data_IF_014291776574
#
_entry.id   IF_014291776574
#
_cell.length_a   1.000
_cell.length_b   1.000
_cell.length_c   1.000
_cell.angle_alpha   90.00
_cell.angle_beta   90.00
_cell.angle_gamma   90.00
#
_symmetry.space_group_name_H-M   'P 1'
#
loop_
_entity.id
_entity.type
_entity.pdbx_description
1 polymer ?
#
# COMPACT_ATOMS: atom_id res chain seq x y z
N UNK A 1 0.31 -4.19 -15.07
CA UNK A 1 0.31 -3.85 -13.43
C UNK A 1 0.09 -2.67 -13.09
N UNK A 2 -0.85 -2.93 -11.89
CA UNK A 2 -1.69 -1.87 -11.52
C UNK A 2 -0.67 -1.51 -9.85
N UNK A 3 0.21 -0.28 -9.71
CA UNK A 3 0.56 0.01 -8.66
C UNK A 3 0.18 0.66 -7.51
N UNK A 4 0.06 0.32 -6.24
CA UNK A 4 -0.76 1.53 -5.03
C UNK A 4 -0.15 1.53 -4.40
N UNK A 5 0.39 3.31 -4.38
CA UNK A 5 1.64 3.58 -3.89
C UNK A 5 0.88 4.72 -2.77
N UNK A 6 1.13 3.96 -1.29
CA UNK A 6 0.92 4.75 -0.34
C UNK A 6 1.38 6.40 -0.22
N UNK A 7 0.31 7.76 -0.14
CA UNK A 7 0.66 8.93 -0.38
C UNK A 7 1.38 9.51 1.22
N UNK A 8 1.48 8.84 1.94
CA UNK A 8 1.67 9.53 3.49
C UNK A 8 2.96 10.26 3.57
N UNK A 9 3.96 9.39 2.83
CA UNK A 9 5.47 9.92 2.51
C UNK A 9 5.82 9.88 1.34
N UNK A 10 6.91 10.99 1.60
CA UNK A 10 7.70 10.47 -0.19
C UNK A 10 8.61 8.92 0.07
N UNK A 11 9.07 8.82 1.19
CA UNK A 11 9.71 7.41 1.34
C UNK A 11 9.03 6.13 0.78
N UNK A 12 7.58 6.28 0.84
CA UNK A 12 6.88 5.17 -0.24
C UNK A 12 7.02 5.21 -1.66
N UNK A 13 7.08 6.13 -2.17
CA UNK A 13 7.62 6.31 -3.24
C UNK A 13 9.08 6.27 -4.14
N UNK A 14 9.62 7.19 -2.86
CA UNK A 14 11.34 6.78 -3.42
C UNK A 14 11.82 5.09 -3.48
N UNK A 15 10.97 4.58 -2.49
CA UNK A 15 11.21 3.10 -2.17
C UNK A 15 10.72 2.36 -3.26
N UNK A 16 9.69 2.37 -3.64
CA UNK A 16 8.84 1.62 -5.34
C UNK A 16 9.30 1.89 -6.49
N UNK A 17 9.73 3.19 -6.84
CA UNK A 17 10.10 4.05 -7.82
C UNK A 17 11.04 3.06 -8.49
N UNK A 18 12.03 3.12 -7.66
CA UNK A 18 13.21 1.90 -8.67
C UNK A 18 12.80 0.41 -8.89
N UNK A 19 11.81 0.06 -8.27
CA UNK A 19 11.29 -1.42 -8.20
C UNK A 19 10.17 -1.47 -10.02
N UNK A 20 9.13 -0.36 -9.37
CA UNK A 20 8.52 -0.12 -10.47
C UNK A 20 9.28 0.02 -11.81
N UNK A 21 10.01 0.51 -11.90
CA UNK A 21 10.49 1.39 -13.17
C UNK A 21 11.43 -0.10 -13.84
N UNK A 22 11.88 -0.73 -12.84
CA UNK A 22 13.03 -1.92 -13.56
C UNK A 22 12.27 -2.87 -14.07
N UNK A 23 10.93 -3.31 -13.48
CA UNK A 23 10.05 -4.76 -13.67
C UNK A 23 10.00 -4.90 -14.82
N UNK A 24 10.24 -4.27 -16.17
CA UNK A 24 9.75 -4.33 -17.38
C UNK A 24 8.37 -4.58 -17.33
N UNK A 25 7.09 -4.38 -16.71
CA UNK A 25 6.03 -4.45 -16.42
C UNK A 25 5.31 -2.67 -17.45
N UNK A 26 4.28 -2.93 -17.97
CA UNK A 26 3.52 -1.78 -18.20
C UNK A 26 2.52 -1.38 -16.67
N UNK A 27 3.24 -0.10 -16.09
CA UNK A 27 3.25 0.36 -14.95
C UNK A 27 1.67 1.15 -14.61
N UNK A 28 0.86 0.95 -14.19
CA UNK A 28 -0.32 1.77 -13.74
C UNK A 28 -0.52 2.37 -12.44
N UNK A 29 0.08 3.50 -12.45
CA UNK A 29 0.51 3.91 -10.90
C UNK A 29 -0.94 5.00 -10.09
N UNK A 30 -1.13 4.66 -9.19
CA UNK A 30 -2.38 4.60 -8.15
C UNK A 30 -1.69 4.91 -7.34
N UNK A 31 -1.86 6.56 -6.75
CA UNK A 31 -1.53 7.27 -5.24
C UNK A 31 -2.03 8.45 -5.24
N UNK A 32 -1.72 8.97 -3.95
CA UNK A 32 -2.52 10.51 -3.96
C UNK A 32 -0.86 11.15 -2.70
N UNK A 33 -1.91 12.15 -2.19
CA UNK A 33 -1.06 13.22 -1.34
C UNK A 33 0.24 13.18 -1.70
N UNK A 34 1.71 13.10 -1.39
CA UNK A 34 2.60 13.58 -1.52
C UNK A 34 3.42 12.81 -2.43
N UNK A 35 3.30 11.69 -2.44
CA UNK A 35 3.61 10.69 -3.41
C UNK A 35 3.54 11.21 -5.24
N UNK A 36 2.16 11.58 -4.98
CA UNK A 36 1.51 11.96 -6.28
C UNK A 36 2.23 13.09 -7.02
N UNK A 37 2.80 14.28 -6.52
CA UNK A 37 3.94 14.92 -6.39
C UNK A 37 5.30 14.55 -7.37
N UNK A 38 5.83 13.43 -6.54
CA UNK A 38 6.66 12.51 -7.29
C UNK A 38 6.56 11.89 -8.17
N UNK A 39 5.55 10.83 -8.24
CA UNK A 39 5.03 9.80 -9.22
C UNK A 39 4.49 11.06 -10.93
N UNK A 40 4.49 12.18 -10.88
CA UNK A 40 4.03 13.10 -11.95
C UNK A 40 5.39 13.11 -12.80
N UNK A 41 6.39 12.82 -12.30
CA UNK A 41 7.90 12.81 -13.29
C UNK A 41 7.95 11.36 -13.22
N UNK A 42 7.74 10.25 -13.23
CA UNK A 42 7.71 8.85 -13.55
C UNK A 42 7.06 8.63 -14.89
N UNK A 43 8.17 9.10 -16.04
CA UNK A 43 7.93 8.93 -17.36
C UNK A 43 8.46 7.30 -17.50
N UNK A 44 8.23 6.46 -16.85
CA UNK A 44 8.59 5.23 -17.35
C UNK A 44 6.95 4.54 -17.04
N UNK A 45 6.02 5.65 -15.95
CA UNK A 45 4.05 4.91 -15.59
C UNK A 45 3.69 5.05 -17.39
N UNK A 46 2.91 4.15 -17.20
CA UNK A 46 2.21 4.04 -18.47
C UNK A 46 1.02 5.12 -18.33
N UNK A 47 0.45 5.03 -17.04
CA UNK A 47 -0.44 5.98 -16.38
C UNK A 47 -0.48 6.03 -15.16
N UNK A 48 -1.29 7.58 -14.98
CA UNK A 48 -0.69 8.23 -13.51
C UNK A 48 -2.44 8.41 -13.13
N UNK A 49 -2.57 8.04 -12.25
CA UNK A 49 -4.57 8.43 -11.20
C UNK A 49 -4.18 8.72 -10.01
N UNK A 50 -4.83 9.91 -9.35
CA UNK A 50 -4.84 10.13 -7.86
C UNK A 50 -5.88 9.11 -7.56
N UNK A 51 -5.57 8.25 -6.61
CA UNK A 51 -7.00 7.23 -5.98
C UNK A 51 -6.63 7.33 -4.42
N UNK A 52 -7.67 7.67 -3.85
CA UNK A 52 -7.36 7.29 -2.29
C UNK A 52 -6.51 5.95 -2.02
N UNK A 53 -5.60 6.15 -1.66
CA UNK A 53 -4.47 4.69 -0.97
C UNK A 53 -4.87 4.17 0.44
N UNK A 54 -5.42 5.40 1.11
CA UNK A 54 -5.78 5.25 2.21
C UNK A 54 -4.79 6.63 3.29
N UNK A 55 -5.00 7.11 4.59
CA UNK A 55 -4.94 8.00 5.01
C UNK A 55 -3.36 8.05 5.97
N UNK A 56 -2.95 6.36 5.90
CA UNK A 56 -1.80 6.96 6.39
C UNK A 56 -1.73 7.39 7.94
N UNK A 57 -0.94 7.87 8.66
CA UNK A 57 -1.17 8.00 10.08
C UNK A 57 -0.98 9.79 9.84
N UNK A 58 -1.94 10.53 10.37
CA UNK A 58 -2.31 11.97 10.20
C UNK A 58 -0.97 12.40 11.09
N UNK A 59 -0.71 13.65 11.05
CA UNK A 59 0.22 14.07 11.13
C UNK A 59 0.38 16.59 11.43
N UNK A 60 0.70 16.20 12.34
CA UNK A 60 0.94 18.13 12.66
C UNK A 60 2.35 18.13 12.42
N UNK A 61 3.27 18.11 11.72
CA UNK A 61 4.91 18.11 11.43
C UNK A 61 5.09 16.61 10.84
N UNK A 62 6.30 16.73 11.17
CA UNK A 62 7.26 14.85 11.41
C UNK A 62 7.56 14.35 12.28
N UNK A 63 7.13 14.83 13.23
CA UNK A 63 6.83 13.73 14.75
C UNK A 63 5.75 13.80 15.41
N UNK A 64 5.23 14.96 15.59
CA UNK A 64 3.75 14.73 15.98
C UNK A 64 2.61 13.83 14.95
N UNK A 65 2.71 12.99 15.43
CA UNK A 65 1.35 12.29 15.30
C UNK A 65 -0.20 12.45 15.83
N UNK A 66 -1.55 12.26 15.24
CA UNK A 66 -2.75 12.64 15.58
C UNK A 66 -3.43 11.62 15.52
N UNK A 67 -3.88 10.19 16.45
CA UNK A 67 -4.66 9.51 16.58
C UNK A 67 -6.13 9.50 16.58
N UNK A 68 -6.45 10.59 16.90
CA UNK A 68 -7.78 10.64 16.56
C UNK A 68 -8.25 11.31 14.92
N UNK A 69 -7.60 12.25 14.67
CA UNK A 69 -7.71 12.28 13.06
C UNK A 69 -7.59 10.82 12.18
N UNK A 70 -6.49 10.03 12.64
CA UNK A 70 -6.11 9.07 12.20
C UNK A 70 -7.51 8.15 11.79
N UNK A 71 -7.93 8.07 13.26
CA UNK A 71 -9.38 7.30 13.38
C UNK A 71 -10.38 7.32 12.50
N UNK A 72 -10.91 8.81 12.60
CA UNK A 72 -11.61 9.59 11.52
C UNK A 72 -11.67 9.58 10.16
N UNK A 73 -9.99 9.31 9.44
CA UNK A 73 -9.84 9.38 8.12
C UNK A 73 -9.86 8.07 7.91
N UNK A 74 -9.40 7.14 8.31
CA UNK A 74 -9.30 5.94 8.10
C UNK A 74 -10.24 5.14 7.99
N UNK A 75 -11.72 5.25 9.09
CA UNK A 75 -13.13 5.26 9.19
C UNK A 75 -13.65 6.00 7.55
N UNK A 76 -13.82 6.83 6.98
CA UNK A 76 -13.86 7.32 6.14
C UNK A 76 -13.09 6.38 4.67
N UNK A 77 -12.22 6.35 4.73
CA UNK A 77 -11.26 5.31 3.79
C UNK A 77 -11.67 3.92 3.56
N UNK A 78 -12.22 3.47 5.05
CA UNK A 78 -12.70 1.74 4.98
C UNK A 78 -14.22 1.98 4.25
N UNK A 79 -14.86 2.79 4.93
CA UNK A 79 -15.99 3.13 4.20
C UNK A 79 -16.58 3.17 2.39
N UNK A 80 -15.35 4.01 2.40
CA UNK A 80 -15.47 4.26 0.84
C UNK A 80 -14.98 3.15 0.23
N UNK A 81 -14.48 1.76 0.79
CA UNK A 81 -13.75 0.83 0.00
C UNK A 81 -14.50 0.02 -1.42
N UNK A 82 -16.11 -0.34 -1.19
CA UNK A 82 -16.80 -1.05 -1.98
C UNK A 82 -16.77 -0.19 -3.14
N UNK A 83 -17.05 0.66 -3.24
CA UNK A 83 -16.96 1.68 -4.41
C UNK A 83 -15.73 2.10 -4.91
N UNK A 84 -14.43 2.06 -3.77
CA UNK A 84 -13.30 2.09 -4.53
C UNK A 84 -12.44 1.23 -5.40
N UNK A 85 -13.07 -0.85 -4.59
CA UNK A 85 -13.01 -1.21 -5.60
C UNK A 85 -13.89 -1.55 -6.78
N UNK A 86 -14.72 -1.27 -6.84
CA UNK A 86 -15.79 -1.00 -8.01
C UNK A 86 -14.52 -0.59 -9.23
N UNK A 87 -14.28 0.51 -8.82
CA UNK A 87 -13.88 1.92 -10.01
C UNK A 87 -12.78 0.76 -10.07
N UNK A 88 -11.79 0.88 -9.41
CA UNK A 88 -10.41 0.32 -9.57
C UNK A 88 -10.46 -1.22 -10.20
N UNK A 89 -11.03 -2.11 -10.01
CA UNK A 89 -11.31 -3.67 -10.54
C UNK A 89 -11.83 -2.98 -12.11
N UNK A 90 -12.84 -1.90 -12.24
CA UNK A 90 -13.26 -2.17 -13.87
C UNK A 90 -12.27 -1.11 -14.74
N UNK A 91 -11.36 -0.72 -13.94
CA UNK A 91 -10.40 0.28 -14.43
C UNK A 91 -8.68 -0.63 -14.96
N UNK A 92 -8.85 -1.27 -14.17
CA UNK A 92 -7.82 -2.79 -14.01
C UNK A 92 -7.64 -3.67 -15.12
N UNK A 93 -9.24 -4.33 -14.87
CA UNK A 93 -9.97 -5.31 -16.07
C UNK A 93 -9.50 -4.52 -17.70
N UNK A 94 -9.54 -3.04 -17.66
CA UNK A 94 -9.98 -2.42 -19.33
C UNK A 94 -8.49 -1.59 -19.31
N UNK A 95 -7.58 -2.18 -18.55
CA UNK A 95 -6.00 -1.81 -18.98
C UNK A 95 -5.29 -3.19 -18.98
N UNK A 96 -5.94 -4.56 -18.67
CA UNK A 96 -5.63 -5.81 -19.07
C UNK A 96 -4.55 -6.12 -17.51
N UNK A 97 -4.68 -5.51 -16.40
CA UNK A 97 -3.74 -5.89 -15.30
C UNK A 97 -3.80 -7.83 -14.72
N UNK A 98 -2.60 -7.50 -14.34
CA UNK A 98 -1.70 -9.29 -14.24
C UNK A 98 -1.81 -9.25 -13.00
N UNK A 99 -0.93 -8.19 -11.79
CA UNK A 99 -0.48 -8.20 -11.19
C UNK A 99 -0.71 -7.32 -10.48
N UNK A 100 -1.12 -6.90 -9.07
CA UNK A 100 -0.85 -5.70 -8.19
C UNK A 100 -0.01 -5.54 -7.28
N UNK A 101 0.83 -4.55 -7.33
CA UNK A 101 1.61 -3.76 -6.47
C UNK A 101 1.26 -3.40 -5.67
N UNK A 102 1.34 -3.44 -4.61
CA UNK A 102 0.69 -2.66 -3.29
C UNK A 102 2.47 -2.25 -2.26
N UNK A 103 2.44 -1.03 -2.25
CA UNK A 103 3.21 -0.20 -1.25
C UNK A 103 2.35 0.02 0.43
N UNK A 104 2.04 -1.23 0.53
CA UNK A 104 1.44 -0.70 2.06
C UNK A 104 -0.68 -0.89 2.13
N UNK A 105 -0.90 -0.11 0.86
CA UNK A 105 -2.30 0.10 1.34
C UNK A 105 -3.39 -1.54 1.19
N UNK A 106 -3.91 -1.29 2.38
CA UNK A 106 -4.50 -2.73 2.61
C UNK A 106 -6.07 -2.82 1.21
N UNK A 107 -6.20 -1.70 0.81
CA UNK A 107 -7.63 -1.91 -0.16
C UNK A 107 -7.14 -2.48 -1.67
N UNK A 108 -5.67 -2.31 -1.74
CA UNK A 108 -4.95 -3.24 -3.10
C UNK A 108 -5.19 -4.43 -3.10
N UNK A 109 -4.73 -5.13 -1.44
CA UNK A 109 -5.32 -6.74 -2.13
C UNK A 109 -6.52 -6.90 -2.06
N UNK A 110 -7.50 -6.46 -1.33
CA UNK A 110 -8.82 -6.25 -2.19
C UNK A 110 -9.48 -6.31 -3.43
N UNK A 111 -8.61 -5.00 -3.66
CA UNK A 111 -9.05 -4.82 -5.48
C UNK A 111 -7.82 -6.04 -6.09
N UNK A 112 -6.72 -6.95 -5.74
CA UNK A 112 -6.61 -7.87 -6.54
C UNK A 112 -7.28 -9.04 -6.26
N UNK A 113 -7.65 -9.34 -5.26
CA UNK A 113 -8.63 -10.60 -4.80
C UNK A 113 -9.96 -10.14 -6.06
N UNK A 114 -10.57 -9.36 -5.84
CA UNK A 114 -11.92 -8.91 -6.61
C UNK A 114 -11.78 -9.00 -8.31
N UNK A 115 -10.60 -8.78 -8.52
CA UNK A 115 -9.57 -8.63 -10.08
C UNK A 115 -8.90 -10.25 -10.52
N UNK A 116 -8.82 -10.89 -9.35
CA UNK A 116 -8.48 -12.08 -9.38
C UNK A 116 -7.18 -12.25 -10.19
N UNK A 117 -6.26 -11.74 -9.57
CA UNK A 117 -4.78 -11.58 -10.10
C UNK A 117 -4.01 -12.00 -8.84
N UNK A 118 -2.48 -11.86 -8.64
CA UNK A 118 -1.65 -11.59 -7.54
C UNK A 118 -1.75 -10.00 -7.10
N UNK A 119 -1.43 -10.33 -5.59
CA UNK A 119 -1.19 -9.03 -4.85
C UNK A 119 0.51 -9.01 -4.61
N UNK A 120 1.46 -8.49 -5.02
CA UNK A 120 2.78 -8.25 -4.18
C UNK A 120 2.51 -7.04 -3.14
N UNK A 121 2.94 -7.24 -1.85
CA UNK A 121 3.13 -6.10 -0.76
C UNK A 121 4.34 -5.83 -1.09
N UNK A 122 4.90 -4.39 -0.47
CA UNK A 122 6.13 -4.03 -0.49
C UNK A 122 5.79 -3.43 0.41
N UNK A 123 6.71 -3.18 1.87
CA UNK A 123 6.24 -2.53 3.00
C UNK A 123 7.21 -3.12 3.75
N UNK A 124 8.06 -1.53 4.42
CA UNK A 124 8.55 -1.90 5.94
C UNK A 124 7.59 -2.30 6.96
N UNK A 125 6.52 -1.36 7.29
CA UNK A 125 5.56 -1.65 8.35
C UNK A 125 4.23 -1.63 7.64
N UNK A 126 3.52 -2.82 7.76
CA UNK A 126 2.04 -3.26 7.65
C UNK A 126 1.26 -1.45 7.99
N UNK A 127 0.14 -1.24 7.70
CA UNK A 127 -0.58 -0.35 8.03
C UNK A 127 -1.58 -0.89 9.44
N UNK A 128 -2.02 -2.23 9.25
CA UNK A 128 -2.69 -3.14 10.28
C UNK A 128 -1.65 -2.59 11.83
N UNK A 129 -0.42 -3.10 11.40
CA UNK A 129 0.69 -3.26 12.57
C UNK A 129 0.53 -1.59 13.41
N UNK A 130 0.75 -0.42 12.52
CA UNK A 130 1.06 0.84 12.77
C UNK A 130 -0.41 1.16 13.39
N UNK A 131 -1.56 1.19 12.77
CA UNK A 131 -3.10 1.14 13.69
C UNK A 131 -3.30 0.67 14.92
N UNK A 132 -2.73 -0.87 15.28
CA UNK A 132 -3.07 -1.75 16.25
C UNK A 132 -2.39 -0.85 16.99
N UNK A 133 -1.10 0.05 17.20
CA UNK A 133 -0.19 0.11 18.42
C UNK A 133 0.13 1.84 18.20
N UNK A 134 -1.17 2.50 17.48
CA UNK A 134 -1.00 4.17 17.94
C UNK A 134 -1.65 4.36 19.09
N UNK A 135 -1.41 4.99 20.15
CA UNK A 135 -1.46 5.22 21.32
C UNK A 135 -2.20 4.16 21.78
N UNK A 136 -1.70 3.43 21.64
CA UNK A 136 -2.50 1.61 22.82
C UNK A 136 -3.68 1.47 22.60
N UNK A 137 -4.15 1.97 20.82
CA UNK A 137 -5.30 1.21 20.10
C UNK A 137 -6.26 1.69 20.78
N UNK A 138 -7.43 2.81 21.19
CA UNK A 138 -8.50 2.65 20.96
C UNK A 138 -9.12 2.16 20.34
N UNK A 139 -10.07 1.00 21.22
CA UNK A 139 -10.79 -0.40 20.51
C UNK A 139 -11.61 -0.14 19.17
N UNK A 140 -11.62 1.18 18.66
CA UNK A 140 -12.20 1.33 17.49
C UNK A 140 -11.26 1.00 16.19
N UNK A 141 -10.10 2.10 16.87
CA UNK A 141 -8.80 1.93 15.78
C UNK A 141 -8.18 0.20 15.55
N UNK A 142 -8.50 -0.48 16.60
CA UNK A 142 -8.23 -1.57 17.28
C UNK A 142 -8.91 -2.44 15.92
N UNK A 143 -10.46 -2.76 15.90
CA UNK A 143 -11.28 -3.04 15.31
C UNK A 143 -10.73 -2.81 13.53
N UNK A 144 -10.78 -1.20 13.31
CA UNK A 144 -10.04 -0.88 11.64
C UNK A 144 -8.76 -1.06 11.61
N UNK A 145 -7.56 -1.62 12.89
CA UNK A 145 -6.77 -2.48 12.09
C UNK A 145 -6.42 -3.78 11.82
N UNK A 146 -7.73 -4.21 12.08
CA UNK A 146 -8.07 -5.65 11.90
C UNK A 146 -8.41 -6.01 10.85
N UNK A 147 -9.23 -4.77 10.73
CA UNK A 147 -10.05 -5.36 9.16
C UNK A 147 -8.81 -4.96 8.03
N UNK A 148 -8.11 -3.72 8.11
CA UNK A 148 -6.71 -3.73 7.17
C UNK A 148 -6.34 -4.60 7.38
N UNK A 149 -5.63 -5.53 8.34
CA UNK A 149 -4.87 -6.98 8.79
C UNK A 149 -5.80 -8.22 7.61
N UNK A 150 -7.09 -8.51 7.91
CA UNK A 150 -7.57 -9.03 7.11
C UNK A 150 -7.55 -8.75 5.88
N UNK A 151 -7.43 -7.82 5.11
CA UNK A 151 -7.29 -7.25 3.67
C UNK A 151 -6.18 -7.76 3.28
N UNK A 152 -4.81 -7.27 3.93
CA UNK A 152 -3.41 -7.29 3.91
C UNK A 152 -3.27 -8.86 3.91
N UNK A 153 -3.98 -9.50 4.50
CA UNK A 153 -3.93 -10.91 4.83
C UNK A 153 -4.20 -11.82 3.20
N UNK A 154 -4.89 -11.23 1.95
CA UNK A 154 -5.02 -11.69 0.89
C UNK A 154 -4.14 -11.20 0.16
N UNK A 155 -3.04 -10.66 0.27
CA UNK A 155 -1.69 -10.87 -0.42
C UNK A 155 -1.25 -12.46 -0.66
N UNK A 156 -0.47 -12.35 -2.03
CA UNK A 156 0.18 -13.76 -2.39
C UNK A 156 1.56 -13.70 -2.52
N UNK A 157 1.81 -12.72 -1.98
CA UNK A 157 3.30 -12.49 -1.29
C UNK A 157 3.89 -11.12 -1.10
N UNK A 158 5.16 -11.08 -0.19
CA UNK A 158 5.15 -9.96 0.32
C UNK A 158 7.21 -9.31 0.68
N UNK A 159 7.56 -8.61 0.25
CA UNK A 159 8.93 -8.39 0.39
C UNK A 159 8.88 -7.24 1.34
N UNK A 160 10.14 -7.11 2.24
CA UNK A 160 10.29 -6.46 3.13
C UNK A 160 11.51 -5.75 3.22
N UNK A 161 11.81 -4.89 3.81
CA UNK A 161 13.34 -3.90 4.12
C UNK A 161 13.21 -4.98 5.45
N UNK A 162 14.95 -4.67 5.66
CA UNK A 162 15.75 -4.53 6.76
C UNK A 162 14.87 -3.79 7.94
N UNK A 163 14.83 -4.45 9.27
CA UNK A 163 14.08 -3.62 10.35
C UNK A 163 12.57 -3.21 10.03
N UNK A 164 11.85 -4.33 9.00
CA UNK A 164 10.40 -3.80 9.31
C UNK A 164 9.70 -4.66 10.20
N UNK A 165 8.57 -4.80 10.42
CA UNK A 165 7.49 -5.44 11.49
C UNK A 165 5.95 -5.60 11.39
N UNK A 166 5.41 -6.37 11.84
CA UNK A 166 3.88 -6.96 11.42
C UNK A 166 3.48 -6.73 10.44
N UNK A 167 4.89 -7.72 9.63
CA UNK A 167 4.32 -8.25 8.34
C UNK A 167 3.95 -9.93 8.36
N UNK A 168 3.54 -10.40 9.41
CA UNK A 168 3.98 -11.94 9.53
C UNK A 168 2.23 -12.61 9.20
N UNK A 169 1.51 -11.66 9.08
CA UNK A 169 -0.15 -12.12 8.31
C UNK A 169 -0.08 -12.19 7.34
N UNK A 170 0.97 -11.48 6.34
CA UNK A 170 1.20 -11.84 5.10
C UNK A 170 1.91 -13.28 4.70
N UNK A 171 1.33 -13.84 3.77
CA UNK A 171 1.25 -15.28 3.31
C UNK A 171 2.43 -15.86 4.07
N UNK A 172 2.03 -16.53 5.09
CA UNK A 172 3.33 -17.71 6.04
C UNK A 172 4.16 -18.17 5.09
N UNK A 173 5.48 -18.43 4.72
CA UNK A 173 6.25 -19.44 3.55
C UNK A 173 6.94 -18.28 2.64
N UNK A 174 6.67 -17.38 2.47
CA UNK A 174 6.84 -16.14 0.89
C UNK A 174 7.44 -14.95 1.72
N UNK A 175 6.76 -14.48 2.59
CA UNK A 175 7.72 -12.97 3.17
C UNK A 175 9.28 -12.84 3.19
N UNK A 176 9.69 -12.70 2.22
CA UNK A 176 11.57 -13.01 2.07
C UNK A 176 11.82 -10.84 2.57
N UNK A 177 12.75 -11.36 3.79
CA UNK A 177 14.02 -10.31 3.31
C UNK A 177 14.39 -10.13 2.42
N UNK A 178 14.36 -8.31 1.79
CA UNK A 178 15.64 -8.03 0.93
C UNK A 178 16.69 -8.64 1.39
N UNK A 179 17.62 -9.58 0.48
CA UNK A 179 19.28 -9.19 0.70
C UNK A 179 19.55 -7.91 0.43
N UNK A 180 20.58 -7.03 1.22
CA UNK A 180 21.19 -6.34 0.84
C UNK A 180 21.28 -6.28 -0.56
N UNK A 181 21.02 -5.66 -1.37
CA UNK A 181 21.69 -5.24 -2.58
C UNK A 181 23.66 -5.66 -2.49
N UNK A 182 23.75 -6.29 -3.02
CA UNK A 182 25.55 -6.49 -2.91
C UNK A 182 25.82 -5.54 -4.31
N UNK A 183 26.32 -4.47 -5.01
CA UNK A 183 27.01 -3.85 -5.95
C UNK A 183 27.73 -5.39 -6.68
N UNK A 184 27.44 -5.54 -7.78
CA UNK A 184 28.97 -6.51 -8.46
C UNK A 184 29.96 -5.88 -8.65
N UNK A 185 30.96 -6.64 -7.69
CA UNK A 185 32.60 -6.07 -8.14
C UNK A 185 33.04 -5.83 -9.47
#
# INVERSE_FOLDING_TARGET
MFAYVSGHGFGHWTRSQPVLASCGLAVHVRTNMRALRLARRAEWAQSLAKVDTGPGVVQRGPLDVDPAATLHALEAHVASWPGLIEAEVAAARAAGCRLVYADAPPVACLIARALGVPALVVANFSWSWIYAHLRDGAPALRALAQRCRDAEALADDALHLPGGGGLSHLAPGRARACALWQPAT
#
